data_IF_643768915550
#
_entry.id   IF_643768915550
#
_cell.length_a   1.000
_cell.length_b   1.000
_cell.length_c   1.000
_cell.angle_alpha   90.00
_cell.angle_beta   90.00
_cell.angle_gamma   90.00
#
_symmetry.space_group_name_H-M   'P 1'
#
loop_
_entity.id
_entity.type
_entity.pdbx_description
1 polymer ?
#
# COMPACT_ATOMS: atom_id res chain seq x y z
N UNK A 1 -51.23 31.98 16.31
CA UNK A 1 -50.44 31.79 15.08
C UNK A 1 -49.59 31.12 14.62
N UNK A 2 -47.92 31.44 15.61
CA UNK A 2 -46.71 31.01 15.93
C UNK A 2 -47.03 29.33 15.72
N UNK A 3 -47.62 28.83 16.60
CA UNK A 3 -47.70 27.64 16.93
C UNK A 3 -48.03 26.85 15.69
N UNK A 4 -49.02 26.74 14.94
CA UNK A 4 -49.30 26.52 13.64
C UNK A 4 -47.75 26.45 12.96
N UNK A 5 -47.20 27.38 12.49
CA UNK A 5 -46.05 27.92 11.46
C UNK A 5 -44.96 26.88 12.18
N UNK A 6 -44.74 27.36 13.23
CA UNK A 6 -43.34 26.50 13.69
C UNK A 6 -43.58 24.79 13.87
N UNK A 7 -44.83 24.16 14.09
CA UNK A 7 -45.32 22.58 13.43
C UNK A 7 -45.11 22.22 12.18
N UNK A 8 -45.86 23.46 10.93
CA UNK A 8 -45.70 23.00 9.94
C UNK A 8 -44.48 22.93 9.79
N UNK A 9 -43.01 23.80 9.76
CA UNK A 9 -41.88 23.96 9.85
C UNK A 9 -41.35 22.28 9.56
N UNK A 10 -41.78 22.04 11.11
CA UNK A 10 -40.91 20.54 11.62
C UNK A 10 -41.48 19.60 10.49
N UNK A 11 -42.91 19.54 10.77
CA UNK A 11 -43.38 18.63 9.84
C UNK A 11 -43.00 18.35 8.34
N UNK A 12 -42.48 19.63 7.78
CA UNK A 12 -41.97 20.07 6.36
C UNK A 12 -40.40 19.28 6.69
N UNK A 13 -39.81 19.34 7.28
CA UNK A 13 -38.31 18.66 7.47
C UNK A 13 -38.71 17.23 7.95
N UNK A 14 -39.23 16.52 8.87
CA UNK A 14 -39.30 14.80 8.68
C UNK A 14 -39.94 14.45 7.66
N UNK A 15 -40.78 14.71 6.38
CA UNK A 15 -41.45 14.42 5.46
C UNK A 15 -40.40 14.54 4.74
N UNK A 16 -39.67 15.65 4.07
CA UNK A 16 -38.81 15.66 3.03
C UNK A 16 -37.18 14.79 3.73
N UNK A 17 -36.99 14.29 4.70
CA UNK A 17 -36.03 13.67 5.26
C UNK A 17 -36.27 12.12 5.02
N UNK A 18 -37.70 11.87 5.40
CA UNK A 18 -38.36 10.52 5.40
C UNK A 18 -38.35 10.15 3.73
N UNK A 19 -38.51 11.09 2.78
CA UNK A 19 -38.90 11.02 1.25
C UNK A 19 -37.20 10.89 1.21
N UNK A 20 -36.08 11.29 0.68
CA UNK A 20 -34.73 11.27 0.99
C UNK A 20 -34.46 9.41 1.43
N UNK A 21 -34.73 8.94 2.44
CA UNK A 21 -34.58 7.56 3.33
C UNK A 21 -35.35 6.73 2.36
N UNK A 22 -36.40 7.27 1.70
CA UNK A 22 -37.28 6.06 0.83
C UNK A 22 -37.05 6.25 -0.71
N UNK A 23 -36.38 7.15 -1.35
CA UNK A 23 -36.00 7.18 -1.99
C UNK A 23 -34.39 6.87 -2.28
N UNK A 24 -33.65 6.65 -1.51
CA UNK A 24 -32.26 5.90 -1.21
C UNK A 24 -30.97 6.88 -1.81
N UNK A 25 -31.55 8.34 -1.36
CA UNK A 25 -30.14 9.10 -1.54
C UNK A 25 -29.65 8.97 -0.33
N UNK A 26 -28.60 9.02 -0.19
CA UNK A 26 -27.67 9.02 0.89
C UNK A 26 -28.00 9.61 1.69
N UNK A 27 -28.23 9.67 3.18
CA UNK A 27 -28.19 11.08 4.20
C UNK A 27 -26.69 11.03 4.50
N UNK A 28 -26.36 12.16 3.57
CA UNK A 28 -24.96 13.15 3.81
C UNK A 28 -25.32 13.35 4.93
N UNK A 29 -24.83 13.13 6.13
CA UNK A 29 -24.02 13.44 7.26
C UNK A 29 -23.01 14.70 6.75
N UNK A 30 -23.22 15.63 7.29
CA UNK A 30 -22.33 17.14 7.12
C UNK A 30 -20.77 16.62 7.10
N UNK A 31 -20.35 15.34 7.03
CA UNK A 31 -19.20 14.75 6.84
C UNK A 31 -19.05 13.54 6.28
N UNK A 32 -19.81 13.16 4.98
CA UNK A 32 -19.38 12.39 4.33
C UNK A 32 -20.08 11.14 4.62
N UNK A 33 -20.34 10.20 5.57
CA UNK A 33 -20.49 9.07 6.10
C UNK A 33 -22.00 8.77 5.10
N UNK A 34 -21.69 7.96 4.37
CA UNK A 34 -22.54 7.25 4.05
C UNK A 34 -23.20 6.11 5.15
N UNK A 35 -23.86 6.32 5.59
CA UNK A 35 -24.92 5.37 6.24
C UNK A 35 -25.57 4.58 6.19
N UNK A 36 -25.07 3.37 5.19
CA UNK A 36 -25.42 1.82 4.75
C UNK A 36 -24.43 0.87 4.17
N UNK A 37 -24.35 0.18 5.22
CA UNK A 37 -23.92 -0.95 5.29
C UNK A 37 -23.74 -2.20 3.80
N UNK A 38 -23.90 -1.53 2.73
CA UNK A 38 -24.78 -3.30 1.96
C UNK A 38 -23.53 -2.69 0.76
N UNK A 39 -22.30 -2.50 0.69
CA UNK A 39 -20.78 -2.89 -0.05
C UNK A 39 -20.02 -3.85 0.70
N UNK A 40 -20.06 -4.22 1.53
CA UNK A 40 -19.05 -4.71 2.72
C UNK A 40 -18.19 -6.26 2.37
N UNK A 41 -19.31 -7.21 1.64
CA UNK A 41 -18.71 -8.80 1.28
C UNK A 41 -17.80 -8.52 0.27
N UNK A 42 -18.25 -7.93 -1.37
CA UNK A 42 -17.24 -7.80 -2.70
C UNK A 42 -15.96 -7.03 -2.31
N UNK A 43 -16.04 -5.43 -1.32
CA UNK A 43 -15.08 -5.14 -0.70
C UNK A 43 -14.18 -5.70 0.06
N UNK A 44 -14.99 -6.02 0.96
CA UNK A 44 -13.85 -7.34 2.42
C UNK A 44 -13.19 -8.70 1.35
N UNK A 45 -13.56 -9.12 0.05
CA UNK A 45 -13.21 -10.19 -0.68
C UNK A 45 -12.19 -9.83 -1.39
N UNK A 46 -12.31 -8.48 -2.30
CA UNK A 46 -11.39 -7.88 -3.20
C UNK A 46 -10.34 -7.39 -2.05
N UNK A 47 -10.39 -6.97 -0.49
CA UNK A 47 -9.16 -6.59 0.66
C UNK A 47 -8.18 -7.96 0.20
N UNK A 48 -9.14 -8.81 0.58
CA UNK A 48 -8.32 -10.25 1.23
C UNK A 48 -7.80 -10.92 -0.34
N UNK A 49 -7.90 -10.47 -1.27
CA UNK A 49 -7.27 -10.82 -2.98
C UNK A 49 -5.84 -9.71 -3.01
N UNK A 50 -6.11 -8.52 -1.88
CA UNK A 50 -4.80 -7.47 -2.62
C UNK A 50 -4.27 -7.97 -1.59
N UNK A 51 -4.49 -7.93 -0.14
CA UNK A 51 -3.65 -8.45 0.97
C UNK A 51 -2.88 -9.75 0.59
N UNK A 52 -3.58 -10.62 -0.32
CA UNK A 52 -2.41 -12.13 -0.76
C UNK A 52 -1.64 -11.79 -1.72
N UNK A 53 -2.36 -10.69 -2.75
CA UNK A 53 -1.20 -10.30 -3.85
C UNK A 53 -0.11 -9.22 -3.07
N UNK A 54 0.02 -8.24 -2.10
CA UNK A 54 0.57 -7.84 -1.28
C UNK A 54 2.18 -8.48 -0.41
N UNK A 55 1.30 -9.87 0.10
CA UNK A 55 1.81 -10.88 0.73
C UNK A 55 3.21 -11.48 -0.13
N UNK A 56 2.03 -12.18 -1.62
CA UNK A 56 3.11 -12.68 -2.65
C UNK A 56 4.46 -11.58 -3.38
N UNK A 57 3.81 -10.28 -3.25
CA UNK A 57 4.88 -9.18 -3.92
C UNK A 57 5.98 -8.96 -2.98
N UNK A 58 5.69 -9.13 -1.28
CA UNK A 58 6.66 -8.96 -0.49
C UNK A 58 7.53 -10.03 -0.72
N UNK A 59 6.99 -11.28 -0.57
CA UNK A 59 7.97 -12.78 -0.53
C UNK A 59 9.12 -12.77 -2.07
N UNK A 60 8.29 -12.34 -3.19
CA UNK A 60 8.90 -11.91 -4.55
C UNK A 60 10.21 -10.90 -4.23
N UNK A 61 9.71 -9.57 -3.71
CA UNK A 61 11.19 -8.92 -3.28
C UNK A 61 12.51 -9.33 -2.24
N UNK A 62 11.41 -9.99 -1.57
CA UNK A 62 12.53 -10.85 -0.03
C UNK A 62 13.25 -11.34 -1.35
N UNK A 63 13.17 -12.67 -2.33
CA UNK A 63 14.21 -13.22 -2.89
C UNK A 63 14.78 -12.26 -4.03
N UNK A 64 14.44 -11.27 -4.34
CA UNK A 64 15.32 -10.39 -5.30
C UNK A 64 16.24 -9.26 -4.00
N UNK A 65 15.70 -8.86 -3.25
CA UNK A 65 16.72 -8.53 -2.43
C UNK A 65 18.09 -9.17 -2.17
N UNK A 66 17.87 -10.86 -1.69
CA UNK A 66 18.81 -11.92 -1.75
C UNK A 66 19.02 -12.03 -2.30
N UNK A 67 19.18 -12.16 -3.57
CA UNK A 67 20.37 -12.23 -4.84
C UNK A 67 20.64 -10.82 -5.13
N UNK A 68 20.09 -9.60 -4.66
CA UNK A 68 21.04 -8.33 -4.90
C UNK A 68 22.20 -8.20 -3.37
N UNK A 69 21.88 -8.91 -2.40
CA UNK A 69 23.13 -8.60 -1.56
C UNK A 69 24.28 -9.42 -2.00
N UNK A 70 24.00 -10.90 -2.78
CA UNK A 70 24.88 -11.86 -3.50
C UNK A 70 25.85 -10.94 -4.37
N UNK A 71 24.87 -10.65 -5.19
CA UNK A 71 25.67 -9.64 -6.16
C UNK A 71 26.74 -8.69 -5.54
N UNK A 72 25.71 -8.04 -4.46
CA UNK A 72 26.68 -6.82 -3.88
C UNK A 72 28.18 -7.59 -3.39
N UNK A 73 27.96 -8.43 -2.59
CA UNK A 73 29.26 -9.40 -1.90
C UNK A 73 30.18 -9.82 -3.15
N UNK A 74 29.52 -10.57 -4.50
CA UNK A 74 30.35 -10.58 -5.37
C UNK A 74 31.31 -9.62 -5.55
N UNK A 75 30.62 -8.57 -6.15
CA UNK A 75 31.51 -7.69 -6.79
C UNK A 75 32.32 -6.84 -6.04
N UNK A 76 32.36 -7.04 -4.54
CA UNK A 76 33.15 -6.09 -3.37
C UNK A 76 34.24 -6.85 -3.31
N UNK A 77 33.82 -7.89 -2.94
CA UNK A 77 35.12 -9.37 -2.32
C UNK A 77 35.66 -9.55 -3.57
N UNK A 78 35.21 -9.44 -5.07
CA UNK A 78 36.07 -9.71 -6.55
C UNK A 78 37.13 -8.49 -6.76
N UNK A 79 36.69 -7.24 -6.23
CA UNK A 79 37.21 -6.12 -6.31
C UNK A 79 38.17 -5.96 -5.48
N UNK A 80 38.16 -5.94 -3.97
CA UNK A 80 39.55 -6.22 -3.22
C UNK A 80 40.71 -7.23 -3.53
N UNK A 81 39.90 -8.40 -3.66
CA UNK A 81 40.86 -10.05 -3.89
C UNK A 81 41.66 -9.65 -5.20
N UNK A 82 40.97 -8.68 -6.45
CA UNK A 82 42.12 -8.77 -7.85
C UNK A 82 43.09 -7.24 -7.41
N UNK A 83 42.61 -6.54 -6.56
CA UNK A 83 43.36 -5.31 -6.23
C UNK A 83 44.29 -5.85 -5.51
N UNK A 84 44.45 -6.80 -4.01
CA UNK A 84 45.23 -7.18 -3.81
C UNK A 84 46.34 -8.32 -4.02
N UNK A 85 45.58 -8.97 -5.44
CA UNK A 85 46.42 -10.26 -5.85
C UNK A 85 47.28 -9.00 -6.75
N UNK A 86 46.96 -7.94 -7.80
CA UNK A 86 47.52 -7.17 -8.66
C UNK A 86 48.89 -6.82 -7.77
N UNK A 87 48.76 -6.07 -6.56
CA UNK A 87 49.37 -5.84 -5.72
C UNK A 87 50.77 -6.70 -5.33
N UNK A 88 50.20 -7.90 -5.22
CA UNK A 88 51.02 -9.31 -4.71
C UNK A 88 52.04 -9.32 -5.63
N UNK A 89 51.39 -10.00 -6.83
CA UNK A 89 52.23 -9.45 -8.58
C UNK A 89 53.30 -7.88 -8.69
N UNK A 90 52.99 -7.51 -8.39
CA UNK A 90 53.74 -5.78 -8.11
C UNK A 90 54.52 -5.70 -7.35
N UNK A 91 54.78 -6.82 -6.40
CA UNK A 91 55.98 -6.38 -5.21
C UNK A 91 56.72 -7.90 -5.76
N UNK A 92 56.16 -9.19 -6.69
CA UNK A 92 57.34 -9.90 -7.08
C UNK A 92 58.58 -8.97 -7.87
N UNK A 93 59.73 -9.52 -7.29
CA UNK A 93 60.95 -8.55 -8.31
C UNK A 93 60.95 -9.46 -9.35
N UNK A 94 61.32 -8.69 -10.54
CA UNK A 94 60.91 -8.75 -11.75
C UNK A 94 62.09 -9.87 -12.20
N UNK A 95 62.58 -10.78 -11.23
CA UNK A 95 63.79 -11.80 -11.90
C UNK A 95 63.06 -13.41 -11.75
N UNK A 96 62.05 -13.53 -11.66
CA UNK A 96 62.25 -15.11 -11.48
C UNK A 96 61.50 -15.50 -12.25
N UNK A 97 62.73 -15.80 -13.78
CA UNK A 97 62.95 -16.22 -15.06
C UNK A 97 62.93 -17.59 -15.11
N UNK A 98 62.10 -18.16 -15.08
CA UNK A 98 62.99 -20.13 -14.97
C UNK A 98 61.98 -20.66 -16.43
#
# INVERSE_FOLDING_TARGET
MISTIAIAGVGGWVITTWMRIKNGYPLDGAWGQAVYPRKNEEAMERVKLLSQENAQLRAELGSVKDRLANVERIVTDSGYGLTSQIEALRQLPDGVKN
#
